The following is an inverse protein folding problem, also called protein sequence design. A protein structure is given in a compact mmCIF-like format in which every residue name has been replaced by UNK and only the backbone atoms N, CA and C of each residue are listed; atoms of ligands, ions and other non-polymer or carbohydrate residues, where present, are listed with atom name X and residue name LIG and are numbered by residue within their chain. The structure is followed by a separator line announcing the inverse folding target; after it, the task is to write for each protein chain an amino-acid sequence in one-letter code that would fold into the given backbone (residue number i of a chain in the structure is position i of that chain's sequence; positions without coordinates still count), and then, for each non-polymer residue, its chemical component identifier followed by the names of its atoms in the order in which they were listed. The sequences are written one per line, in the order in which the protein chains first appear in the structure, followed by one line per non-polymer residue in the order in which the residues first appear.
data_IF_183947538835
#
_entry.id   IF_183947538835
#
_cell.length_a   1.000
_cell.length_b   1.000
_cell.length_c   1.000
_cell.angle_alpha   90.00
_cell.angle_beta   90.00
_cell.angle_gamma   90.00
#
_symmetry.space_group_name_H-M   'P 1'
#
loop_
_entity.id
_entity.type
_entity.pdbx_description
1 polymer ?
#
# COMPACT_ATOMS: atom_id res chain seq x y z
N UNK A 1 22.89 -34.38 -21.86
CA UNK A 1 22.56 -33.68 -20.65
C UNK A 1 20.77 -33.45 -20.65
N UNK A 2 20.00 -34.04 -19.57
CA UNK A 2 18.60 -33.80 -19.58
C UNK A 2 18.70 -32.29 -19.13
N UNK A 3 16.95 -31.55 -19.69
CA UNK A 3 17.22 -30.27 -18.92
C UNK A 3 16.60 -30.85 -17.37
N UNK A 4 17.17 -29.73 -16.12
CA UNK A 4 16.42 -29.92 -14.91
C UNK A 4 15.14 -29.64 -14.76
N UNK A 5 13.97 -30.21 -14.43
CA UNK A 5 13.36 -29.81 -14.64
C UNK A 5 13.47 -28.71 -13.82
N UNK A 6 12.39 -27.64 -14.00
CA UNK A 6 11.51 -26.24 -13.69
C UNK A 6 11.17 -26.72 -12.18
N UNK A 7 11.63 -26.34 -10.94
CA UNK A 7 11.22 -26.43 -10.18
C UNK A 7 9.34 -26.20 -9.97
N UNK A 8 8.95 -26.85 -9.27
CA UNK A 8 7.32 -25.79 -9.60
C UNK A 8 7.43 -25.20 -8.13
N UNK A 9 7.71 -23.42 -8.45
CA UNK A 9 8.39 -22.88 -7.46
C UNK A 9 7.44 -22.54 -6.51
N UNK A 10 6.10 -23.32 -5.39
CA UNK A 10 5.37 -23.17 -4.22
C UNK A 10 3.94 -22.38 -5.08
N UNK A 11 3.73 -21.75 -5.92
CA UNK A 11 2.56 -21.48 -6.36
C UNK A 11 1.91 -22.00 -6.51
N UNK A 12 0.69 -22.09 -6.59
CA UNK A 12 -0.48 -23.23 -6.93
C UNK A 12 -1.71 -22.99 -7.37
N UNK A 13 -2.44 -23.37 -7.75
CA UNK A 13 -3.70 -23.28 -8.67
C UNK A 13 -4.65 -23.01 -6.62
N UNK A 14 -5.79 -22.30 -6.82
CA UNK A 14 -6.36 -21.61 -6.30
C UNK A 14 -7.08 -22.69 -4.93
N UNK A 15 -6.29 -22.66 -3.79
CA UNK A 15 -6.41 -23.49 -2.77
C UNK A 15 -7.57 -22.68 -1.48
N UNK A 16 -8.27 -23.42 -0.97
CA UNK A 16 -8.60 -22.86 0.49
C UNK A 16 -7.31 -22.55 1.81
N UNK A 17 -7.28 -21.43 1.62
CA UNK A 17 -6.21 -20.29 2.06
C UNK A 17 -5.84 -21.08 4.05
N UNK A 18 -5.39 -21.02 4.81
CA UNK A 18 -5.08 -21.40 5.79
C UNK A 18 -4.50 -19.89 6.50
N UNK A 19 -3.98 -19.27 6.10
CA UNK A 19 -3.24 -17.86 6.00
C UNK A 19 -3.41 -16.70 4.86
N UNK A 20 -3.84 -15.29 5.09
CA UNK A 20 -3.47 -14.45 4.41
C UNK A 20 -1.77 -13.66 4.32
N UNK A 21 -1.95 -13.30 3.40
CA UNK A 21 -0.89 -12.44 3.27
C UNK A 21 -1.47 -10.63 2.26
N UNK A 22 -1.71 -9.37 2.81
CA UNK A 22 -2.00 -8.39 2.12
C UNK A 22 -1.31 -7.75 1.92
N UNK A 23 -0.88 -6.67 0.69
CA UNK A 23 -0.49 -5.56 0.87
C UNK A 23 -0.49 -4.30 -0.67
N UNK A 24 -0.75 -3.60 -0.15
CA UNK A 24 -0.93 -2.47 -1.25
C UNK A 24 -0.19 -1.54 -1.41
N UNK A 25 -0.50 -0.76 -2.28
CA UNK A 25 0.20 1.01 -2.92
C UNK A 25 -1.11 1.59 -3.15
N UNK A 26 -0.44 2.77 -1.87
CA UNK A 26 -1.83 4.41 -2.41
C UNK A 26 -0.70 4.96 -3.02
N UNK A 27 -1.11 4.93 -4.59
CA UNK A 27 -0.84 6.04 -5.60
C UNK A 27 -0.41 7.40 -5.44
N UNK A 28 0.73 7.74 -4.99
CA UNK A 28 0.20 9.05 -4.47
C UNK A 28 0.10 9.72 -3.14
N UNK A 29 0.26 8.75 -2.31
CA UNK A 29 0.06 8.80 -0.61
C UNK A 29 0.87 9.24 0.08
N UNK A 30 1.59 10.72 -0.12
CA UNK A 30 3.08 10.47 0.77
C UNK A 30 2.71 11.49 1.93
N UNK A 31 1.91 12.17 2.18
CA UNK A 31 1.35 12.81 3.42
C UNK A 31 0.26 12.44 3.68
N UNK A 32 -0.28 12.33 5.06
CA UNK A 32 -1.27 12.74 5.74
C UNK A 32 -1.48 13.82 6.84
N UNK A 33 -2.63 13.95 7.71
CA UNK A 33 -2.78 14.65 8.81
C UNK A 33 -1.73 14.68 9.81
N UNK A 34 -1.74 15.84 10.86
CA UNK A 34 -0.78 15.52 11.77
C UNK A 34 0.81 15.37 11.32
N UNK A 35 1.46 15.86 10.18
CA UNK A 35 2.40 15.66 9.62
C UNK A 35 3.17 14.26 9.75
N UNK A 36 1.73 13.61 9.30
CA UNK A 36 2.37 11.80 8.61
C UNK A 36 2.35 11.96 7.19
N UNK A 37 3.79 11.32 7.08
CA UNK A 37 4.47 11.31 6.14
C UNK A 37 4.76 9.91 5.38
N UNK A 38 4.95 9.66 4.32
CA UNK A 38 4.75 7.98 3.80
C UNK A 38 5.42 7.79 2.08
N UNK A 39 5.77 6.65 2.30
CA UNK A 39 6.13 5.48 1.52
C UNK A 39 4.89 4.81 0.98
N UNK A 40 3.71 5.39 0.73
CA UNK A 40 2.91 4.26 1.00
C UNK A 40 2.46 2.98 0.05
N UNK A 41 3.44 2.45 -0.73
CA UNK A 41 4.00 1.39 -1.53
C UNK A 41 4.65 0.28 -1.22
N UNK A 42 4.60 0.71 0.21
CA UNK A 42 5.31 -0.62 0.88
C UNK A 42 4.61 -2.20 1.19
N UNK A 43 3.34 -1.96 1.21
CA UNK A 43 2.67 -3.45 1.18
C UNK A 43 2.92 -4.19 -0.02
N UNK A 44 2.58 -3.41 -1.10
CA UNK A 44 2.88 -3.70 -2.31
C UNK A 44 4.11 -4.28 -2.75
N UNK A 45 5.33 -3.62 -2.16
CA UNK A 45 6.56 -3.60 -2.40
C UNK A 45 6.97 -4.94 -1.92
N UNK A 46 7.04 -5.37 -0.46
CA UNK A 46 6.85 -6.40 0.37
C UNK A 46 5.96 -7.84 -0.57
N UNK A 47 4.57 -7.90 -1.14
CA UNK A 47 4.05 -8.91 -1.66
C UNK A 47 4.99 -9.10 -2.84
N UNK A 48 5.27 -8.21 -3.85
CA UNK A 48 6.21 -8.07 -5.41
C UNK A 48 7.43 -8.55 -4.56
N UNK A 49 7.90 -8.56 -3.91
CA UNK A 49 9.47 -8.94 -3.37
C UNK A 49 9.21 -10.05 -2.79
N UNK A 50 8.36 -10.90 -1.98
CA UNK A 50 8.21 -12.10 -1.42
C UNK A 50 7.63 -13.20 -2.77
N UNK A 51 6.68 -12.52 -3.54
CA UNK A 51 6.14 -13.36 -5.06
C UNK A 51 7.39 -13.18 -5.93
N UNK A 52 8.27 -12.74 -5.98
CA UNK A 52 9.45 -12.55 -7.25
C UNK A 52 10.45 -13.65 -7.19
N UNK A 53 10.64 -13.52 -5.17
CA UNK A 53 11.66 -14.82 -4.78
C UNK A 53 10.84 -16.13 -4.74
N UNK A 54 9.75 -16.33 -4.48
CA UNK A 54 8.92 -17.80 -5.16
C UNK A 54 8.82 -17.73 -6.59
N UNK A 55 8.66 -16.63 -7.59
CA UNK A 55 8.25 -17.75 -9.22
C UNK A 55 9.33 -17.10 -9.82
N UNK A 56 10.58 -16.48 -9.36
CA UNK A 56 11.60 -15.73 -10.05
C UNK A 56 10.81 -15.13 -11.16
N UNK A 57 9.27 -14.40 -11.17
CA UNK A 57 8.99 -13.38 -12.25
C UNK A 57 10.03 -12.17 -11.88
N UNK A 58 10.28 -11.55 -13.44
CA UNK A 58 11.58 -10.58 -13.81
C UNK A 58 10.45 -9.34 -13.66
N UNK A 59 10.54 -8.27 -12.82
CA UNK A 59 9.85 -7.36 -12.33
C UNK A 59 10.64 -5.86 -13.40
N UNK A 60 11.92 -6.33 -14.05
CA UNK A 60 12.27 -5.05 -14.71
C UNK A 60 11.60 -4.30 -15.02
N UNK A 61 12.09 -3.21 -15.12
CA UNK A 61 10.92 -2.40 -16.18
C UNK A 61 12.03 -1.68 -17.40
N UNK A 62 11.66 -2.42 -18.81
CA UNK A 62 12.21 -2.54 -20.02
C UNK A 62 12.00 -1.43 -20.86
N UNK A 63 10.66 -0.53 -20.50
CA UNK A 63 10.66 0.42 -21.47
C UNK A 63 9.36 1.80 -20.70
N UNK A 64 9.87 2.79 -20.72
CA UNK A 64 8.67 3.59 -19.83
C UNK A 64 8.43 4.82 -21.25
N UNK A 65 6.84 4.65 -22.12
CA UNK A 65 6.11 5.65 -23.62
C UNK A 65 5.65 6.65 -22.93
N UNK A 66 6.20 8.22 -23.21
CA UNK A 66 5.28 8.76 -22.79
C UNK A 66 4.48 9.78 -23.76
N UNK A 67 3.06 9.50 -23.62
CA UNK A 67 2.23 10.55 -24.38
C UNK A 67 2.64 11.74 -24.06
N UNK A 68 2.90 12.72 -25.05
CA UNK A 68 3.13 13.88 -23.92
C UNK A 68 1.85 14.91 -24.53
N UNK A 69 1.53 15.87 -23.58
CA UNK A 69 0.49 16.95 -24.11
C UNK A 69 -0.39 17.10 -23.53
N UNK A 70 -1.45 17.53 -23.25
CA UNK A 70 -2.83 17.50 -22.20
C UNK A 70 -3.44 16.29 -22.23
N UNK A 71 -3.23 15.75 -23.10
CA UNK A 71 -3.94 14.03 -22.55
C UNK A 71 -3.33 13.24 -22.62
N UNK A 72 -1.56 13.69 -21.58
CA UNK A 72 -0.52 13.08 -21.35
C UNK A 72 -0.57 11.86 -20.73
N UNK A 73 0.27 10.84 -20.85
CA UNK A 73 0.72 9.62 -20.35
C UNK A 73 1.67 8.60 -20.43
N UNK A 74 1.59 7.77 -19.14
CA UNK A 74 2.88 7.05 -19.05
C UNK A 74 2.83 5.30 -19.30
N UNK A 75 2.73 5.04 -20.37
CA UNK A 75 2.89 3.35 -20.52
C UNK A 75 4.25 2.89 -20.25
N UNK A 76 4.30 1.65 -19.36
CA UNK A 76 5.54 1.36 -18.56
C UNK A 76 5.46 -0.03 -19.17
N UNK A 77 6.36 -0.91 -19.53
CA UNK A 77 6.20 -2.32 -19.72
C UNK A 77 7.77 -2.67 -19.09
N UNK A 78 7.32 -4.04 -18.46
CA UNK A 78 8.42 -5.18 -17.91
C UNK A 78 8.68 -6.26 -18.56
N UNK A 79 9.74 -6.73 -18.14
CA UNK A 79 10.46 -7.69 -18.33
C UNK A 79 9.88 -9.34 -18.30
N UNK A 80 8.78 -9.15 -17.43
CA UNK A 80 7.84 -10.59 -17.69
C UNK A 80 6.41 -10.36 -18.40
N UNK A 81 6.88 -8.80 -19.22
CA UNK A 81 5.32 -8.77 -20.27
C UNK A 81 4.23 -8.14 -19.74
N UNK A 82 4.26 -7.53 -18.38
CA UNK A 82 3.49 -6.91 -18.29
C UNK A 82 3.42 -5.25 -18.52
N UNK A 83 2.62 -4.71 -18.65
CA UNK A 83 2.18 -3.33 -19.45
C UNK A 83 1.29 -2.94 -18.91
N UNK A 84 1.26 -1.55 -18.77
CA UNK A 84 0.03 -0.78 -18.02
C UNK A 84 0.52 0.57 -18.34
N UNK A 85 -1.05 1.85 -18.69
CA UNK A 85 -0.67 2.88 -18.91
C UNK A 85 -1.54 3.97 -17.73
N UNK A 86 -1.04 5.16 -17.50
CA UNK A 86 -1.62 6.07 -16.80
C UNK A 86 -1.83 7.08 -17.14
N UNK A 87 -3.00 8.13 -16.79
CA UNK A 87 -2.70 9.61 -17.47
C UNK A 87 -2.91 10.31 -16.33
N UNK A 88 -2.53 11.56 -16.59
CA UNK A 88 -2.22 12.60 -15.79
C UNK A 88 -2.97 13.78 -16.02
N UNK A 89 -3.71 14.37 -15.09
CA UNK A 89 -5.48 14.90 -15.62
C UNK A 89 -4.52 16.26 -16.19
N UNK A 90 -3.58 17.18 -16.06
CA UNK A 90 -2.70 18.08 -16.48
C UNK A 90 -1.54 17.99 -17.46
N UNK A 91 -2.25 16.68 -18.11
CA UNK A 91 -1.08 16.30 -19.18
C UNK A 91 0.61 16.34 -18.88
N UNK A 92 1.31 15.66 -19.76
CA UNK A 92 2.68 15.41 -19.86
C UNK A 92 3.65 15.97 -20.11
N UNK A 93 4.26 16.91 -20.08
CA UNK A 93 5.35 17.99 -20.69
C UNK A 93 6.21 17.26 -21.07
N UNK A 94 7.19 17.36 -22.45
CA UNK A 94 8.43 16.63 -22.77
C UNK A 94 9.55 16.11 -21.88
N UNK A 95 9.78 17.37 -20.71
CA UNK A 95 10.54 17.14 -19.75
C UNK A 95 9.82 16.19 -18.58
N UNK A 96 8.87 16.01 -18.33
CA UNK A 96 8.32 14.67 -17.43
C UNK A 96 8.85 13.85 -18.06
N UNK A 97 8.17 13.45 -19.69
CA UNK A 97 9.00 12.67 -20.05
C UNK A 97 10.04 11.87 -20.13
N UNK A 98 11.06 12.95 -20.83
CA UNK A 98 12.53 12.41 -20.13
C UNK A 98 12.88 12.15 -18.67
N UNK A 99 12.51 12.61 -18.00
CA UNK A 99 12.98 12.51 -16.56
C UNK A 99 12.02 10.97 -16.11
N UNK A 100 10.83 10.75 -16.41
CA UNK A 100 10.32 9.15 -16.35
C UNK A 100 11.33 7.89 -16.79
N UNK A 101 12.20 8.35 -17.89
CA UNK A 101 13.28 7.68 -18.45
C UNK A 101 13.67 6.97 -17.52
N UNK A 102 14.23 7.82 -16.09
CA UNK A 102 15.05 7.17 -15.08
C UNK A 102 14.91 5.99 -14.48
N UNK A 103 13.59 5.60 -14.53
CA UNK A 103 13.05 4.39 -14.26
C UNK A 103 13.73 2.62 -14.76
N UNK A 104 13.82 2.95 -16.14
CA UNK A 104 13.94 2.44 -16.68
C UNK A 104 15.10 1.22 -16.24
N UNK A 105 14.88 0.00 -16.30
CA UNK A 105 16.08 -0.84 -15.75
C UNK A 105 16.07 -0.77 -14.23
N UNK A 106 15.18 -0.53 -13.32
CA UNK A 106 14.73 -0.46 -11.79
C UNK A 106 13.94 -1.74 -12.36
N UNK A 107 13.90 -2.53 -10.74
CA UNK A 107 12.90 -3.26 -10.31
C UNK A 107 11.13 -2.23 -10.13
N UNK A 108 9.90 -2.66 -10.44
CA UNK A 108 8.91 -2.55 -10.29
C UNK A 108 8.45 -2.88 -9.29
N UNK A 109 9.05 -2.61 -8.47
CA UNK A 109 8.66 -2.91 -6.72
C UNK A 109 8.49 -1.90 -5.83
N UNK A 110 9.73 -0.81 -5.63
CA UNK A 110 8.98 0.33 -5.08
C UNK A 110 8.59 1.55 -5.55
N UNK A 111 7.63 1.86 -6.12
CA UNK A 111 6.51 2.51 -7.18
C UNK A 111 6.89 3.73 -6.82
N UNK A 112 6.50 3.82 -5.48
CA UNK A 112 6.69 5.60 -5.31
C UNK A 112 8.01 6.21 -5.53
N UNK A 113 9.12 5.29 -4.64
CA UNK A 113 10.35 5.33 -4.84
C UNK A 113 11.31 5.85 -6.08
N UNK A 114 10.53 5.12 -6.46
CA UNK A 114 10.54 4.73 -8.57
C UNK A 114 10.44 6.44 -8.78
N UNK A 115 8.86 6.82 -8.44
CA UNK A 115 8.58 8.02 -9.03
C UNK A 115 9.49 9.15 -8.41
N UNK A 116 9.52 8.90 -7.31
CA UNK A 116 10.40 9.99 -6.29
C UNK A 116 12.14 10.04 -6.98
N UNK A 117 12.64 9.31 -7.48
CA UNK A 117 13.66 9.20 -8.46
C UNK A 117 13.66 10.08 -9.65
N UNK A 118 12.77 9.55 -10.13
CA UNK A 118 12.40 10.21 -11.87
C UNK A 118 12.15 11.87 -11.51
N UNK A 119 11.24 12.07 -10.67
CA UNK A 119 10.78 13.49 -10.49
C UNK A 119 11.80 14.60 -9.19
N UNK A 120 11.93 13.46 -8.03
CA UNK A 120 12.60 14.02 -7.43
C UNK A 120 11.41 14.40 -5.96
N UNK A 121 9.96 14.57 -6.33
CA UNK A 121 9.23 14.57 -5.07
C UNK A 121 7.85 13.78 -5.53
N UNK A 122 6.88 13.36 -4.89
CA UNK A 122 5.27 13.01 -5.29
C UNK A 122 4.87 13.65 -4.27
N UNK A 123 3.38 14.22 -3.95
CA UNK A 123 2.46 14.66 -3.46
C UNK A 123 0.98 14.16 -4.50
N UNK A 124 0.08 13.70 -3.55
CA UNK A 124 -0.72 13.48 -4.14
C UNK A 124 -2.10 14.45 -3.98
N UNK A 125 -3.59 14.27 -3.86
CA UNK A 125 -4.85 15.04 -3.76
C UNK A 125 -4.25 16.00 -5.62
N UNK A 126 -3.94 15.42 -6.12
CA UNK A 126 -3.71 16.29 -7.86
C UNK A 126 -2.51 17.49 -7.59
N UNK A 127 -1.83 17.05 -6.73
CA UNK A 127 -0.72 17.89 -6.25
C UNK A 127 0.20 17.96 -7.69
N UNK A 128 0.88 16.54 -7.44
CA UNK A 128 2.12 16.68 -8.54
C UNK A 128 1.40 15.32 -9.21
N UNK A 129 0.73 15.45 -10.50
CA UNK A 129 -0.35 14.39 -11.29
C UNK A 129 0.75 13.32 -12.20
N UNK A 130 1.65 14.03 -12.55
CA UNK A 130 2.85 13.05 -13.73
C UNK A 130 3.77 12.12 -13.06
N UNK A 131 4.32 12.54 -11.77
CA UNK A 131 4.78 11.74 -10.39
C UNK A 131 3.70 10.59 -9.98
N UNK A 132 2.40 10.89 -9.81
CA UNK A 132 1.41 9.60 -9.50
C UNK A 132 1.03 9.16 -10.90
N UNK A 133 1.14 9.38 -11.84
CA UNK A 133 0.44 8.75 -12.80
C UNK A 133 1.84 7.30 -13.24
N UNK A 134 2.84 7.94 -13.30
CA UNK A 134 3.85 7.15 -13.37
C UNK A 134 3.96 6.16 -12.08
N UNK A 135 4.08 6.67 -10.72
CA UNK A 135 3.68 5.29 -10.19
C UNK A 135 3.04 4.40 -10.29
N UNK A 136 1.53 5.08 -10.97
CA UNK A 136 0.21 3.73 -11.20
C UNK A 136 0.43 3.26 -12.29
N UNK A 137 1.38 3.48 -13.53
CA UNK A 137 1.49 2.77 -14.52
C UNK A 137 2.88 1.74 -14.03
N UNK A 138 3.53 1.67 -13.22
CA UNK A 138 4.42 0.98 -12.55
C UNK A 138 3.79 -0.20 -12.22
N UNK A 139 3.19 0.55 -10.88
CA UNK A 139 2.20 -0.52 -10.01
C UNK A 139 1.44 -1.69 -10.85
N UNK A 140 0.65 -0.75 -11.57
CA UNK A 140 -0.40 -1.32 -12.48
C UNK A 140 0.84 -2.73 -13.66
N UNK A 141 1.39 -2.10 -14.02
CA UNK A 141 2.38 -3.06 -14.75
C UNK A 141 2.96 -4.46 -14.24
N UNK A 142 4.03 -3.88 -12.93
CA UNK A 142 3.89 -4.98 -11.70
C UNK A 142 2.75 -6.33 -11.75
N UNK A 143 1.72 -5.65 -11.01
CA UNK A 143 0.18 -6.67 -10.81
C UNK A 143 0.23 -7.21 -12.42
N UNK A 144 0.22 -6.58 -13.65
CA UNK A 144 0.06 -7.63 -14.91
C UNK A 144 1.36 -8.43 -15.23
N UNK A 145 2.61 -8.05 -14.53
CA UNK A 145 3.28 -9.60 -14.80
C UNK A 145 2.86 -10.36 -13.91
N UNK A 146 2.99 -10.28 -13.55
CA UNK A 146 2.38 -11.83 -11.95
C UNK A 146 1.32 -12.71 -12.85
N UNK A 147 0.93 -12.21 -13.64
CA UNK A 147 -0.37 -12.90 -14.46
C UNK A 147 0.18 -13.14 -16.01
N UNK A 148 1.31 -12.47 -16.68
CA UNK A 148 1.62 -12.51 -17.36
C UNK A 148 2.50 -13.72 -16.93
N UNK A 149 3.47 -13.84 -16.62
CA UNK A 149 4.48 -14.89 -16.26
C UNK A 149 3.60 -15.96 -15.73
N UNK A 150 2.75 -16.31 -15.01
CA UNK A 150 2.13 -17.17 -14.00
C UNK A 150 0.22 -17.19 -14.75
N UNK A 151 -0.31 -17.28 -16.04
CA UNK A 151 -1.28 -16.88 -16.29
C UNK A 151 -2.34 -18.43 -15.68
N UNK A 152 -1.52 -19.72 -15.29
CA UNK A 152 -3.18 -19.85 -14.94
C UNK A 152 -3.50 -19.89 -12.94
N UNK A 153 -2.19 -19.61 -12.55
CA UNK A 153 -2.35 -19.65 -10.62
C UNK A 153 -2.77 -18.50 -10.58
N UNK A 154 -2.07 -17.12 -11.44
CA UNK A 154 -2.78 -16.12 -10.79
C UNK A 154 -4.15 -15.18 -11.19
N UNK A 155 -4.60 -14.47 -10.85
CA UNK A 155 -5.92 -13.85 -10.72
C UNK A 155 -5.74 -12.63 -10.67
N UNK A 156 -6.14 -12.06 -11.88
CA UNK A 156 -6.64 -10.38 -11.80
C UNK A 156 -7.09 -9.33 -11.79
N UNK A 157 -8.02 -8.74 -10.80
CA UNK A 157 -9.16 -7.99 -10.95
C UNK A 157 -8.99 -6.46 -10.84
N UNK A 158 -9.90 -5.81 -11.82
CA UNK A 158 -9.78 -5.04 -11.28
C UNK A 158 -10.30 -3.90 -9.99
N UNK A 159 -9.85 -3.10 -9.10
CA UNK A 159 -10.66 -2.51 -7.91
C UNK A 159 -11.62 -2.21 -7.53
N UNK A 160 -12.27 -1.36 -8.61
CA UNK A 160 -13.83 -1.24 -8.75
C UNK A 160 -14.34 -0.27 -7.95
N UNK A 161 -13.67 0.31 -7.34
CA UNK A 161 -14.11 1.76 -6.78
C UNK A 161 -14.20 2.73 -7.89
N UNK A 162 -15.42 3.77 -7.81
CA UNK A 162 -15.44 4.73 -8.81
C UNK A 162 -14.49 5.37 -9.21
N UNK A 163 -14.20 5.68 -10.01
CA UNK A 163 -12.84 7.12 -10.72
C UNK A 163 -11.46 6.65 -10.16
N UNK A 164 -11.49 4.97 -9.77
CA UNK A 164 -9.93 4.53 -9.71
C UNK A 164 -9.47 3.38 -11.12
N UNK A 165 -8.49 3.36 -11.21
CA UNK A 165 -7.99 2.53 -12.14
C UNK A 165 -6.76 1.57 -11.44
N UNK A 166 -7.02 1.18 -10.26
CA UNK A 166 -5.49 0.31 -9.61
C UNK A 166 -6.34 -1.10 -10.19
N UNK A 167 -5.07 -2.27 -10.02
CA UNK A 167 -5.36 -3.63 -10.05
C UNK A 167 -5.32 -4.47 -8.77
N UNK A 168 -5.50 -5.17 -8.65
CA UNK A 168 -5.21 -6.40 -7.74
C UNK A 168 -5.00 -7.24 -8.42
N UNK A 169 -3.86 -8.48 -7.65
CA UNK A 169 -3.69 -9.88 -8.24
C UNK A 169 -3.34 -10.83 -6.85
N UNK A 170 -4.13 -11.87 -7.37
CA UNK A 170 -4.17 -13.15 -6.13
C UNK A 170 -3.73 -14.25 -6.49
N UNK A 171 -3.04 -15.00 -5.78
CA UNK A 171 -2.50 -16.10 -5.88
C UNK A 171 -2.02 -17.10 -4.66
N UNK A 172 -2.21 -18.41 -4.59
CA UNK A 172 -2.17 -19.51 -3.84
C UNK A 172 -0.56 -19.62 -3.63
N UNK A 173 -0.06 -20.17 -3.14
CA UNK A 173 1.38 -20.24 -2.22
C UNK A 173 1.60 -21.43 -1.50
N UNK A 174 2.30 -22.38 -1.09
CA UNK A 174 2.84 -23.54 -0.84
C UNK A 174 4.01 -22.99 0.17
N UNK A 175 4.31 -22.26 1.27
CA UNK A 175 5.08 -21.60 2.15
C UNK A 175 4.86 -22.61 3.91
N UNK A 176 6.47 -22.54 3.91
CA UNK A 176 6.74 -24.18 5.12
C UNK A 176 5.58 -24.76 5.22
N UNK A 177 5.26 -25.44 4.10
CA UNK A 177 3.96 -26.53 3.98
C UNK A 177 2.54 -25.80 4.57
N UNK A 178 2.24 -25.07 4.64
CA UNK A 178 0.70 -23.84 4.42
C UNK A 178 0.76 -23.46 3.68
N UNK A 179 -0.72 -23.80 3.10
CA UNK A 179 -1.40 -22.73 1.85
C UNK A 179 -1.69 -21.73 2.71
N UNK A 180 -0.99 -20.80 1.40
CA UNK A 180 -0.86 -19.10 2.06
C UNK A 180 -1.86 -18.49 0.48
N UNK A 181 -2.73 -17.48 0.98
CA UNK A 181 -3.07 -16.66 -0.23
C UNK A 181 -2.26 -15.42 0.03
N UNK A 182 -1.93 -15.00 -0.94
CA UNK A 182 -1.45 -13.74 -1.22
C UNK A 182 -2.01 -12.59 -2.21
N UNK A 183 -2.22 -11.72 -1.67
CA UNK A 183 -2.79 -10.28 -2.28
C UNK A 183 -1.89 -9.43 -2.60
N UNK A 184 -1.44 -8.47 -3.82
CA UNK A 184 -1.02 -7.68 -4.32
C UNK A 184 -2.47 -6.68 -4.78
N UNK A 185 -2.31 -5.16 -4.34
CA UNK A 185 -3.53 -3.75 -4.63
C UNK A 185 -2.47 -3.14 -5.09
N UNK A 186 -3.66 -2.32 -5.74
CA UNK A 186 -2.62 -1.30 -6.33
C UNK A 186 -4.29 0.02 -5.89
N UNK A 187 -3.85 1.54 -5.20
CA UNK A 187 -5.33 2.03 -4.88
C UNK A 187 -4.78 2.85 -5.64
N UNK A 188 -5.55 3.41 -6.65
CA UNK A 188 -4.97 4.52 -7.73
C UNK A 188 -5.94 5.37 -8.41
N UNK A 189 -6.29 6.53 -8.14
CA UNK A 189 -7.37 7.73 -8.75
C UNK A 189 -7.09 7.77 -10.49
N UNK A 190 -7.62 7.72 -11.43
CA UNK A 190 -7.49 8.26 -12.38
C UNK A 190 -7.11 9.88 -12.75
N UNK A 191 -6.14 9.97 -13.83
CA UNK A 191 -5.52 11.24 -13.74
C UNK A 191 -4.53 12.16 -12.74
N UNK A 192 -3.74 10.96 -11.96
CA UNK A 192 -2.53 11.10 -11.49
C UNK A 192 -3.35 12.10 -9.70
N UNK A 193 -4.23 11.56 -9.62
CA UNK A 193 -5.02 12.52 -8.77
C UNK A 193 -4.75 12.41 -6.81
N UNK A 194 -3.92 10.87 -6.84
CA UNK A 194 -3.64 10.29 -5.43
C UNK A 194 -4.30 9.49 -5.39
N UNK A 195 -4.44 9.10 -4.02
CA UNK A 195 -5.29 7.75 -3.39
C UNK A 195 -6.71 8.21 -3.24
N UNK A 196 -7.44 7.19 -3.55
CA UNK A 196 -8.79 6.45 -3.12
C UNK A 196 -8.41 5.19 -2.90
N UNK A 197 -8.73 4.48 -1.77
CA UNK A 197 -7.82 3.48 -1.38
C UNK A 197 -9.24 2.61 -0.23
N UNK A 198 -10.77 2.93 -0.77
CA UNK A 198 -11.93 2.86 0.25
C UNK A 198 -11.51 0.84 0.37
N UNK A 199 -10.68 -0.08 -0.75
CA UNK A 199 -10.27 -1.19 -0.36
C UNK A 199 -9.11 -1.70 0.13
N UNK A 200 -8.02 -0.71 0.42
CA UNK A 200 -7.20 -1.12 1.34
C UNK A 200 -7.13 -2.25 1.84
N UNK A 201 -5.62 -2.35 2.71
CA UNK A 201 -5.63 -3.63 3.71
C UNK A 201 -6.18 -4.80 3.25
N UNK A 202 -7.16 -5.45 3.67
CA UNK A 202 -7.81 -6.45 3.37
C UNK A 202 -9.64 -6.53 3.59
N UNK A 203 -9.83 -5.35 3.28
CA UNK A 203 -11.02 -4.48 3.21
C UNK A 203 -12.10 -5.31 2.16
N UNK A 204 -12.97 -6.53 2.15
CA UNK A 204 -13.68 -7.00 1.40
C UNK A 204 -14.82 -6.52 0.59
N UNK A 205 -14.33 -5.43 -0.29
CA UNK A 205 -15.18 -5.06 -1.23
C UNK A 205 -15.13 -4.60 -2.69
N UNK A 206 -16.03 -4.24 -3.40
CA UNK A 206 -16.14 -3.72 -4.92
C UNK A 206 -15.28 -5.25 -5.44
N UNK A 207 -14.05 -4.72 -6.15
CA UNK A 207 -13.79 -5.60 -7.64
C UNK A 207 -13.01 -6.98 -6.68
N UNK A 208 -12.49 -6.48 -5.46
CA UNK A 208 -11.84 -7.46 -4.34
C UNK A 208 -12.53 -8.83 -3.93
N UNK A 209 -14.11 -8.62 -4.06
CA UNK A 209 -15.04 -9.31 -3.04
C UNK A 209 -14.88 -11.01 -3.95
N UNK A 210 -15.06 -11.01 -5.62
CA UNK A 210 -14.96 -12.06 -5.45
C UNK A 210 -13.61 -12.86 -5.53
N UNK A 211 -12.52 -12.20 -5.32
CA UNK A 211 -10.74 -12.88 -5.69
C UNK A 211 -10.87 -12.90 -4.03
N UNK A 212 -11.21 -12.06 -2.89
CA UNK A 212 -11.35 -12.55 -1.49
C UNK A 212 -11.77 -14.26 -1.03
N UNK A 213 -13.06 -14.24 -1.98
CA UNK A 213 -13.74 -15.52 -1.83
C UNK A 213 -13.29 -16.62 -1.81
N UNK A 214 -12.62 -16.72 -3.89
CA UNK A 214 -11.99 -17.17 -3.93
C UNK A 214 -10.80 -17.72 -3.62
N UNK A 215 -9.66 -17.16 -3.05
CA UNK A 215 -8.43 -17.50 -2.51
C UNK A 215 -8.73 -17.62 -0.96
N UNK A 216 -10.13 -17.90 -0.28
CA UNK A 216 -10.40 -18.19 0.93
C UNK A 216 -9.87 -16.56 2.19
N UNK A 217 -9.46 -15.41 1.74
CA UNK A 217 -8.70 -14.64 2.27
C UNK A 217 -9.92 -13.94 3.09
N UNK A 218 -11.00 -14.40 3.01
CA UNK A 218 -11.88 -13.27 4.31
C UNK A 218 -11.41 -14.13 5.48
N UNK A 219 -11.54 -15.38 5.84
CA UNK A 219 -11.94 -16.36 6.59
C UNK A 219 -10.91 -16.80 7.47
N UNK A 220 -9.36 -15.87 6.85
CA UNK A 220 -8.36 -16.23 7.61
C UNK A 220 -7.26 -15.23 8.18
N UNK A 221 -6.86 -15.96 9.70
CA UNK A 221 -5.63 -14.87 9.94
C UNK A 221 -5.02 -13.79 8.87
N UNK A 222 -4.39 -12.81 8.82
CA UNK A 222 -3.77 -12.35 7.81
C UNK A 222 -3.16 -11.20 8.13
N UNK A 223 -1.98 -11.54 7.07
CA UNK A 223 -0.99 -10.85 7.22
C UNK A 223 -0.82 -9.76 6.59
N UNK A 224 -1.18 -7.91 7.32
CA UNK A 224 -1.26 -6.93 6.71
C UNK A 224 -0.33 -5.95 6.66
N UNK A 225 0.03 -5.39 5.69
CA UNK A 225 1.29 -4.59 5.58
C UNK A 225 1.26 -3.03 4.52
N UNK A 226 1.96 -2.09 5.31
CA UNK A 226 1.76 -0.92 5.71
C UNK A 226 3.28 -0.64 4.90
N UNK A 227 2.94 1.18 4.49
CA UNK A 227 4.13 1.80 4.19
C UNK A 227 5.67 2.01 4.95
N UNK A 228 6.33 2.72 4.22
CA UNK A 228 7.45 3.19 5.10
C UNK A 228 7.50 4.74 5.61
N UNK A 229 6.74 4.39 6.95
CA UNK A 229 6.45 6.18 7.67
C UNK A 229 7.28 7.02 8.51
N UNK A 230 7.07 8.10 8.43
CA UNK A 230 7.39 8.93 9.56
C UNK A 230 5.82 9.52 10.02
N UNK A 231 5.85 9.05 11.48
CA UNK A 231 4.61 9.87 12.07
C UNK A 231 5.13 9.60 13.94
N UNK A 232 4.25 10.59 14.11
CA UNK A 232 4.20 10.59 15.70
C UNK A 232 2.97 9.45 16.22
N UNK A 233 3.27 8.68 17.45
CA UNK A 233 4.25 8.81 18.78
C UNK A 233 5.44 8.39 18.28
N UNK A 234 6.08 7.35 17.29
CA UNK A 234 6.73 6.13 17.15
C UNK A 234 8.21 6.99 16.72
N UNK A 235 8.35 8.30 15.48
CA UNK A 235 9.11 8.34 15.05
C UNK A 235 10.14 9.43 15.71
N UNK A 236 9.30 10.16 16.74
CA UNK A 236 10.24 11.15 17.74
C UNK A 236 11.30 10.56 18.72
N UNK A 237 10.53 8.90 19.03
CA UNK A 237 11.40 8.13 20.30
C UNK A 237 12.44 6.63 19.74
N UNK A 238 12.30 6.73 18.06
CA UNK A 238 13.33 5.52 17.94
C UNK A 238 14.67 6.49 17.12
N UNK A 239 15.84 5.85 17.11
CA UNK A 239 17.33 6.42 16.05
C UNK A 239 17.51 5.36 15.09
N UNK A 240 16.94 4.48 15.21
CA UNK A 240 17.42 3.66 13.55
C UNK A 240 15.62 3.24 12.95
N UNK A 241 15.61 2.95 11.84
CA UNK A 241 14.09 2.43 11.28
C UNK A 241 13.66 1.24 11.98
N UNK A 242 12.48 0.97 12.37
CA UNK A 242 11.90 0.09 13.05
C UNK A 242 10.73 -0.36 12.91
N UNK A 243 10.37 -1.66 12.80
CA UNK A 243 9.33 -1.80 12.26
C UNK A 243 8.27 -1.47 13.23
N UNK A 244 6.73 -1.14 13.11
CA UNK A 244 5.74 -0.89 13.74
C UNK A 244 4.68 -1.79 13.91
N UNK A 245 4.51 -2.80 14.58
CA UNK A 245 3.20 -3.79 14.40
C UNK A 245 2.49 -3.18 15.49
N UNK A 246 1.19 -3.26 15.06
CA UNK A 246 -0.23 -2.46 15.29
C UNK A 246 -1.21 -3.70 15.12
N UNK A 247 -1.78 -4.03 16.24
CA UNK A 247 -3.39 -4.59 16.35
C UNK A 247 -3.98 -4.54 17.71
N UNK A 248 -5.01 -3.85 18.02
CA UNK A 248 -5.65 -3.01 18.55
C UNK A 248 -6.49 -4.62 19.56
N UNK A 249 -5.76 -4.86 20.80
CA UNK A 249 -6.49 -6.03 20.90
C UNK A 249 -8.28 -6.60 21.46
N UNK A 250 -9.03 -5.89 21.15
CA UNK A 250 -10.51 -5.49 21.24
C UNK A 250 -11.17 -5.91 19.71
N UNK A 251 -10.44 -5.75 18.70
CA UNK A 251 -10.94 -5.37 17.55
C UNK A 251 -10.37 -6.43 16.10
N UNK A 252 -9.04 -6.96 16.64
CA UNK A 252 -7.83 -6.97 15.58
C UNK A 252 -7.22 -8.63 16.09
N UNK A 253 -5.93 -8.89 15.60
CA UNK A 253 -5.79 -10.23 15.59
C UNK A 253 -4.35 -10.54 16.33
N UNK A 254 -4.28 -9.96 17.83
CA UNK A 254 -2.72 -9.55 18.72
C UNK A 254 -2.08 -11.23 18.49
N UNK A 255 -2.45 -12.32 18.10
CA UNK A 255 -1.77 -13.93 17.80
C UNK A 255 -0.39 -13.34 16.65
N UNK A 256 -1.54 -12.37 15.48
CA UNK A 256 -0.88 -12.09 14.04
C UNK A 256 0.31 -11.16 14.39
N UNK A 257 0.27 -10.28 15.42
CA UNK A 257 0.92 -9.56 16.05
C UNK A 257 2.26 -10.19 16.84
N UNK A 258 1.96 -11.28 17.13
CA UNK A 258 2.88 -12.12 18.18
C UNK A 258 3.98 -12.41 17.36
N UNK A 259 3.10 -13.36 16.21
CA UNK A 259 4.03 -13.84 14.72
C UNK A 259 4.96 -13.00 14.57
N UNK A 260 4.49 -11.68 14.34
CA UNK A 260 5.78 -10.68 13.15
C UNK A 260 6.37 -10.35 14.79
N UNK A 261 6.64 -10.48 15.98
CA UNK A 261 7.00 -9.93 16.31
C UNK A 261 8.44 -10.78 16.93
N UNK A 262 7.84 -12.43 17.05
CA UNK A 262 8.79 -13.54 16.75
C UNK A 262 9.64 -13.84 15.77
N UNK A 263 9.08 -13.24 14.73
CA UNK A 263 9.46 -13.17 13.63
C UNK A 263 10.95 -11.99 13.60
N UNK A 264 10.41 -10.86 13.88
CA UNK A 264 11.34 -9.75 14.09
C UNK A 264 12.53 -10.62 15.10
N UNK A 265 12.50 -10.88 15.98
CA UNK A 265 13.50 -11.40 16.84
C UNK A 265 14.39 -12.38 15.97
N UNK A 266 13.85 -13.52 15.64
CA UNK A 266 14.50 -14.46 14.64
C UNK A 266 15.48 -13.65 13.84
N UNK A 267 14.85 -12.87 13.05
CA UNK A 267 15.77 -11.92 11.91
C UNK A 267 16.73 -11.43 12.36
N UNK A 268 17.17 -10.83 13.90
CA UNK A 268 17.16 -9.92 14.44
C UNK A 268 17.07 -8.35 14.02
N UNK A 269 15.83 -7.70 13.63
CA UNK A 269 14.96 -6.91 12.94
C UNK A 269 14.68 -5.83 14.53
N UNK A 270 14.88 -4.81 14.34
CA UNK A 270 14.05 -3.93 15.29
C UNK A 270 12.97 -4.08 14.74
N UNK A 271 12.05 -4.40 16.03
CA UNK A 271 10.63 -4.15 16.13
C UNK A 271 9.72 -3.59 17.19
N UNK A 272 8.76 -3.11 17.56
CA UNK A 272 7.79 -2.59 18.79
C UNK A 272 6.46 -3.14 18.27
N UNK A 273 5.98 -3.58 19.34
CA UNK A 273 4.63 -3.35 18.87
C UNK A 273 3.60 -2.62 20.24
N UNK A 274 2.38 -1.76 19.16
CA UNK A 274 2.02 -0.85 20.29
C UNK A 274 0.59 -1.32 19.87
N UNK A 275 0.17 -1.54 21.17
CA UNK A 275 -1.82 -2.36 21.19
C UNK A 275 -2.99 -1.60 21.77
N UNK A 276 -2.82 0.09 21.70
CA UNK A 276 -3.16 1.01 21.61
C UNK A 276 -3.07 1.99 20.46
N UNK A 277 -2.72 1.53 19.67
CA UNK A 277 -2.72 1.51 18.36
C UNK A 277 -4.12 1.32 17.53
N UNK A 278 -4.42 2.02 16.29
CA UNK A 278 -5.68 1.49 15.62
C UNK A 278 -6.93 1.52 16.48
N UNK A 279 -7.05 1.57 17.86
CA UNK A 279 -8.19 1.93 18.05
C UNK A 279 -9.30 2.28 17.03
N UNK A 280 -10.70 1.56 16.98
CA UNK A 280 -11.66 2.47 15.78
C UNK A 280 -12.35 2.96 16.58
N UNK A 281 -12.81 4.29 15.91
CA UNK A 281 -13.67 5.33 16.29
C UNK A 281 -14.73 5.84 15.19
N UNK A 282 -15.86 5.70 15.68
CA UNK A 282 -17.19 5.25 14.46
C UNK A 282 -16.86 6.70 13.41
N UNK A 283 -16.31 7.84 14.82
CA UNK A 283 -16.86 9.17 14.03
C UNK A 283 -15.29 9.74 13.33
N UNK A 284 -14.28 9.42 14.09
CA UNK A 284 -13.15 9.73 13.64
C UNK A 284 -12.90 10.58 12.23
N UNK A 285 -13.26 9.91 11.28
CA UNK A 285 -12.97 10.18 9.73
C UNK A 285 -14.26 11.61 9.41
N UNK A 286 -15.04 11.57 10.01
CA UNK A 286 -16.04 12.02 10.17
C UNK A 286 -15.60 13.72 10.92
N UNK A 287 -15.04 13.70 12.19
CA UNK A 287 -15.12 14.84 12.78
C UNK A 287 -13.58 15.55 12.08
N UNK A 288 -12.72 14.95 12.09
CA UNK A 288 -11.27 14.89 11.02
C UNK A 288 -11.84 15.72 9.93
N UNK A 289 -12.83 15.21 8.46
CA UNK A 289 -13.56 15.72 7.74
C UNK A 289 -13.85 17.67 7.96
N UNK A 290 -15.15 17.17 9.08
CA UNK A 290 -15.67 18.56 9.60
C UNK A 290 -14.36 19.50 9.99
N UNK A 291 -13.51 19.22 11.00
CA UNK A 291 -12.02 19.84 11.34
C UNK A 291 -11.81 20.83 9.98
N UNK A 292 -11.12 19.78 8.98
CA UNK A 292 -10.33 20.03 7.87
C UNK A 292 -11.55 20.86 7.26
N UNK A 293 -12.38 20.68 6.44
CA UNK A 293 -13.54 21.79 6.19
C UNK A 293 -13.55 23.19 6.89
N UNK A 294 -13.66 23.58 8.06
CA UNK A 294 -13.61 24.47 8.40
C UNK A 294 -12.27 25.23 8.42
N UNK A 295 -11.39 24.70 8.42
CA UNK A 295 -9.57 25.20 7.71
C UNK A 295 -9.66 25.76 6.67
N UNK A 296 -9.98 24.81 5.54
CA UNK A 296 -10.18 25.43 4.07
C UNK A 296 -11.13 27.03 4.39
N UNK A 297 -12.39 27.03 4.78
CA UNK A 297 -13.38 27.94 4.90
C UNK A 297 -12.48 29.09 5.52
N UNK A 298 -11.64 28.95 6.49
CA UNK A 298 -10.97 30.28 7.25
C UNK A 298 -9.60 30.98 5.88
N UNK A 299 -9.53 29.95 5.07
CA UNK A 299 -7.90 30.47 4.10
C UNK A 299 -9.04 30.83 3.24
N UNK A 300 -10.11 30.23 2.87
CA UNK A 300 -10.98 30.65 1.93
C UNK A 300 -11.63 32.52 2.37
N UNK A 301 -11.85 32.57 3.60
CA UNK A 301 -12.12 33.65 3.96
C UNK A 301 -11.47 34.78 4.03
N UNK A 302 -10.12 34.27 4.20
CA UNK A 302 -8.77 35.09 4.70
C UNK A 302 -8.32 35.91 2.76
N UNK A 303 -8.14 34.70 1.73
CA UNK A 303 -8.11 34.89 0.49
C UNK A 303 -8.90 36.05 -0.16
N UNK A 304 -9.82 35.97 0.64
CA UNK A 304 -11.17 36.81 0.15
C UNK A 304 -10.94 38.26 0.64
N UNK A 305 -10.59 38.69 1.99
CA UNK A 305 -10.24 39.51 2.57
C UNK A 305 -8.70 40.23 2.08
N UNK A 306 -8.12 39.26 1.22
CA UNK A 306 -6.61 39.81 1.22
C UNK A 306 -6.47 40.81 0.00
N UNK A 307 -5.52 42.35 0.09
CA UNK A 307 -5.54 43.21 -1.12
C UNK A 307 -4.55 43.02 -1.86
N UNK A 308 -3.65 42.52 -1.32
CA UNK A 308 -1.83 42.69 -1.76
C UNK A 308 -1.93 41.45 -2.66
N UNK A 309 -0.79 41.61 -3.30
CA UNK A 309 -0.54 40.31 -4.04
C UNK A 309 0.21 39.34 -3.40
N UNK A 310 1.00 39.79 -2.30
CA UNK A 310 2.00 38.99 -1.07
C UNK A 310 0.94 38.09 -0.31
N UNK A 311 -0.13 38.73 0.16
CA UNK A 311 -1.11 38.30 0.99
C UNK A 311 -1.65 37.03 -0.22
N UNK A 312 -2.09 36.84 -0.96
CA UNK A 312 -2.78 36.17 -1.72
C UNK A 312 -1.94 35.35 -2.17
N UNK A 313 -0.88 35.30 -2.34
CA UNK A 313 0.68 34.48 -2.81
C UNK A 313 0.81 33.42 -1.43
N UNK A 314 0.58 34.25 -0.63
CA UNK A 314 1.05 33.25 0.93
C UNK A 314 -0.21 32.01 1.09
N UNK A 315 -1.67 32.96 1.15
CA UNK A 315 -2.59 32.38 1.24
C UNK A 315 -2.76 31.20 0.41
N UNK A 316 -2.17 31.45 -0.57
CA UNK A 316 -2.27 30.21 -2.01
C UNK A 316 -1.81 29.15 -1.83
N UNK A 317 -0.41 29.22 -1.37
CA UNK A 317 0.55 28.24 -1.10
C UNK A 317 -0.09 27.70 0.23
N UNK A 318 -0.77 27.97 0.97
CA UNK A 318 -1.48 27.27 2.25
C UNK A 318 -2.06 26.76 1.70
N UNK A 319 -3.17 27.15 1.40
CA UNK A 319 -4.16 26.37 0.36
C UNK A 319 -3.49 25.16 -0.22
N UNK A 320 -2.37 25.02 -1.10
CA UNK A 320 -1.79 24.03 -1.79
C UNK A 320 -0.78 23.35 -0.41
N UNK A 321 -0.32 23.58 0.26
CA UNK A 321 0.08 22.82 1.02
C UNK A 321 -1.09 21.82 2.08
N UNK A 322 -2.25 22.87 2.53
CA UNK A 322 -3.34 22.00 3.17
C UNK A 322 -3.90 20.88 2.45
N UNK A 323 -4.00 21.37 0.84
CA UNK A 323 -4.77 20.28 0.02
C UNK A 323 -4.11 18.79 -0.37
N UNK A 324 -2.37 19.05 -0.42
CA UNK A 324 -1.64 18.38 -0.65
C UNK A 324 -0.91 17.31 0.32
N UNK A 325 -1.05 18.20 1.37
CA UNK A 325 -0.54 17.24 2.56
C UNK A 325 -1.63 16.80 3.76
N UNK A 326 -2.13 17.75 4.38
CA UNK A 326 -3.43 17.60 5.14
C UNK A 326 -4.81 16.44 4.80
N UNK A 327 -4.99 16.85 3.70
CA UNK A 327 -6.50 16.62 3.27
C UNK A 327 -5.82 14.87 2.84
N UNK A 328 -5.02 14.45 2.56
CA UNK A 328 -4.88 12.92 2.20
C UNK A 328 -5.38 12.14 3.44
N UNK A 329 -5.38 12.49 4.76
CA UNK A 329 -5.65 12.24 5.80
C UNK A 329 -7.00 11.82 6.11
N UNK A 330 -8.30 12.46 5.14
CA UNK A 330 -9.76 12.15 4.92
C UNK A 330 -10.07 11.52 3.08
N UNK A 331 -9.14 11.85 2.68
CA UNK A 331 -9.81 11.39 1.25
C UNK A 331 -9.24 10.12 0.95
N UNK A 332 -8.13 9.77 1.46
CA UNK A 332 -7.90 7.75 1.28
C UNK A 332 -9.33 6.88 1.31
N UNK A 333 -10.06 7.17 2.50
CA UNK A 333 -11.03 5.96 2.99
C UNK A 333 -12.05 6.85 3.01
N UNK A 334 -13.82 6.51 2.82
CA UNK A 334 -14.81 6.98 3.33
C UNK A 334 -15.32 6.49 4.80
N UNK A 335 -16.19 7.33 5.00
CA UNK A 335 -16.59 7.62 6.79
C UNK A 335 -17.22 6.17 6.84
N UNK A 336 -17.98 5.68 5.91
CA UNK A 336 -18.67 4.30 6.38
C UNK A 336 -17.79 3.21 6.94
N UNK A 337 -16.38 3.22 5.70
CA UNK A 337 -15.38 1.92 5.33
C UNK A 337 -15.10 2.13 6.74
N UNK A 338 -14.10 3.38 7.31
CA UNK A 338 -13.40 4.00 8.05
C UNK A 338 -14.09 3.19 9.48
N UNK A 339 -15.15 3.80 9.86
CA UNK A 339 -15.72 3.42 11.06
C UNK A 339 -15.73 1.81 11.23
N UNK A 340 -15.76 1.02 10.52
CA UNK A 340 -15.70 -0.49 10.74
C UNK A 340 -13.55 -1.21 10.21
N UNK A 341 -13.55 -0.78 9.47
CA UNK A 341 -12.17 -1.14 8.65
C UNK A 341 -10.53 -0.39 10.02
N UNK A 342 -11.39 1.16 10.22
CA UNK A 342 -10.38 1.57 10.74
C UNK A 342 -9.14 2.26 9.50
N UNK A 343 -8.39 2.93 9.91
CA UNK A 343 -7.27 3.63 8.91
C UNK A 343 -5.97 3.08 8.21
N UNK A 344 -6.35 1.61 8.43
CA UNK A 344 -5.38 1.06 7.51
C UNK A 344 -6.08 -0.57 7.02
N UNK A 345 -7.68 -0.43 6.83
CA UNK A 345 -8.12 -0.80 5.84
C UNK A 345 -8.51 -2.47 6.91
N UNK A 346 -8.34 -2.51 7.91
CA UNK A 346 -8.25 -3.99 8.49
C UNK A 346 -9.63 -4.61 8.89
N UNK A 347 -9.93 -5.91 8.41
CA UNK A 347 -11.27 -6.68 8.89
C UNK A 347 -10.99 -7.34 10.19
N UNK A 348 -11.81 -6.34 11.32
CA UNK A 348 -11.53 -6.88 12.41
C UNK A 348 -11.83 -8.01 12.88
N UNK A 349 -10.57 -8.88 13.95
CA UNK A 349 -10.17 -10.48 14.02
C UNK A 349 -9.19 -11.26 13.11
N UNK A 350 -9.18 -10.67 11.96
CA UNK A 350 -8.64 -11.01 10.91
C UNK A 350 -7.21 -11.30 10.66
N UNK A 351 -6.27 -9.38 11.03
CA UNK A 351 -5.27 -9.13 10.90
C UNK A 351 -4.26 -8.15 11.96
N UNK A 352 -2.99 -8.67 11.51
CA UNK A 352 -2.09 -7.15 12.49
C UNK A 352 -1.13 -6.27 11.41
N UNK A 353 -0.99 -5.23 11.71
CA UNK A 353 -0.33 -4.72 10.38
C UNK A 353 0.94 -4.38 10.67
N UNK A 354 1.96 -4.12 9.58
CA UNK A 354 2.79 -3.88 10.19
C UNK A 354 3.47 -2.70 9.17
N UNK A 355 4.28 -1.86 9.45
CA UNK A 355 5.06 -0.83 8.44
C UNK A 355 6.52 -0.69 9.47
N UNK A 356 7.67 0.05 8.39
CA UNK A 356 8.94 0.75 8.69
C UNK A 356 8.92 1.84 8.84
N UNK A 357 9.01 2.60 10.67
CA UNK A 357 9.19 3.54 11.03
C UNK A 357 10.65 4.01 10.60
N UNK A 358 10.54 5.50 10.48
CA UNK A 358 11.78 5.95 10.24
C UNK A 358 12.31 7.05 11.76
N UNK A 359 13.51 7.32 12.04
CA UNK A 359 13.62 8.28 12.74
C UNK A 359 13.31 9.88 12.58
N UNK A 360 12.56 10.65 13.20
CA UNK A 360 12.72 12.21 12.81
C UNK A 360 13.70 12.90 12.09
N UNK A 361 15.06 12.59 12.98
CA UNK A 361 16.31 13.08 11.93
C UNK A 361 16.46 12.35 10.69
N UNK A 362 15.90 11.12 10.44
CA UNK A 362 16.05 10.76 9.17
C UNK A 362 15.27 11.40 8.17
N UNK A 363 13.80 11.56 8.51
CA UNK A 363 12.88 12.53 7.84
C UNK A 363 13.60 14.16 7.42
N UNK A 364 14.02 14.59 8.58
CA UNK A 364 14.98 15.68 8.10
C UNK A 364 15.79 16.04 7.34
N UNK A 365 16.59 15.03 7.05
CA UNK A 365 17.38 14.73 5.80
C UNK A 365 17.07 14.43 4.42
N UNK A 366 15.67 13.37 4.34
CA UNK A 366 15.21 12.75 3.31
C UNK A 366 14.08 13.86 2.55
N UNK A 367 13.37 14.59 3.55
CA UNK A 367 12.06 14.90 3.46
C UNK A 367 10.78 14.15 3.06
N UNK A 368 11.14 13.50 2.66
CA UNK A 368 9.96 11.49 2.66
C UNK A 368 10.94 10.76 2.62
N UNK A 369 10.47 9.44 3.54
CA UNK A 369 10.56 8.30 3.17
C UNK A 369 10.39 7.70 2.17
N UNK A 370 11.15 6.97 1.59
CA UNK A 370 11.53 5.63 0.57
C UNK A 370 11.72 5.11 0.75
N UNK A 371 11.70 3.67 0.24
CA UNK A 371 11.36 2.44 0.28
C UNK A 371 12.40 2.47 -0.72
N UNK A 372 13.71 1.35 0.02
CA UNK A 372 14.68 0.85 -1.24
C UNK A 372 14.54 -0.82 -0.98
N UNK A 373 14.98 -1.05 -2.04
CA UNK A 373 14.92 -2.44 -2.26
C UNK A 373 15.55 -3.38 -1.46
N UNK A 374 16.60 -2.98 -0.30
CA UNK A 374 16.98 -3.39 0.93
C UNK A 374 15.90 -3.58 2.05
N UNK A 375 14.77 -2.41 2.26
CA UNK A 375 13.59 -2.53 3.15
C UNK A 375 12.56 -3.11 2.13
N UNK A 376 12.11 -3.45 1.36
CA UNK A 376 11.06 -4.47 0.50
C UNK A 376 11.89 -5.77 0.84
N UNK A 377 13.31 -5.92 0.79
CA UNK A 377 13.87 -7.64 1.04
C UNK A 377 13.35 -7.63 2.54
N UNK A 378 13.54 -6.70 3.86
CA UNK A 378 13.63 -6.74 5.08
C UNK A 378 11.99 -7.02 5.19
N UNK A 379 11.00 -6.92 4.68
CA UNK A 379 9.46 -6.96 4.52
C UNK A 379 9.31 -8.25 3.90
N UNK A 380 9.89 -8.64 3.06
CA UNK A 380 9.30 -10.21 2.46
C UNK A 380 9.88 -11.25 3.33
N UNK A 381 11.17 -10.72 3.93
CA UNK A 381 12.02 -11.53 5.09
C UNK A 381 10.94 -11.96 6.14
N UNK A 382 10.62 -10.57 6.51
CA UNK A 382 9.59 -10.55 8.06
C UNK A 382 8.31 -11.48 7.48
N UNK A 383 7.87 -11.45 6.55
CA UNK A 383 6.63 -12.09 6.08
C UNK A 383 6.78 -13.40 6.31
N UNK A 384 7.81 -14.07 4.99
CA UNK A 384 8.58 -15.55 5.31
C UNK A 384 8.66 -16.14 6.45
N UNK A 385 9.56 -15.47 7.38
CA UNK A 385 9.38 -15.93 8.77
C UNK A 385 8.38 -16.02 9.47
N UNK A 386 7.35 -15.04 9.50
CA UNK A 386 6.46 -14.66 10.05
C UNK A 386 5.00 -15.75 9.67
N UNK A 387 5.40 -16.53 8.39
CA UNK A 387 4.66 -17.60 8.00
C UNK A 387 5.40 -18.94 9.12
N UNK A 388 6.61 -18.92 8.90
CA UNK A 388 7.14 -20.22 9.66
C UNK A 388 6.59 -20.39 11.06
N UNK A 389 6.79 -19.13 11.88
CA UNK A 389 6.41 -19.14 13.06
C UNK A 389 5.26 -19.54 13.67
N UNK A 390 4.22 -18.68 12.27
CA UNK A 390 2.56 -19.27 12.55
C UNK A 390 2.69 -20.61 11.86
N UNK A 391 3.22 -21.44 11.21
CA UNK A 391 2.93 -23.12 11.36
C UNK A 391 4.05 -23.57 11.68
N UNK A 392 4.81 -23.18 12.79
CA UNK A 392 5.44 -23.91 13.73
C UNK A 392 5.38 -24.10 15.20
N UNK A 393 4.84 -22.81 15.75
CA UNK A 393 4.79 -22.71 17.06
C UNK A 393 3.11 -23.02 17.56
N UNK A 394 2.02 -23.28 17.08
CA UNK A 394 0.90 -23.35 17.27
C UNK A 394 0.28 -22.19 17.19
N UNK A 395 0.67 -20.82 16.81
CA UNK A 395 -0.45 -20.01 16.92
C UNK A 395 -1.37 -19.39 15.65
N UNK A 396 -1.09 -20.36 14.70
CA UNK A 396 -2.40 -20.49 13.55
C UNK A 396 -3.52 -20.82 14.58
N UNK A 397 -3.56 -22.31 15.19
CA UNK A 397 -5.16 -22.57 15.59
C UNK A 397 -5.86 -21.06 16.26
N UNK A 398 -4.74 -20.59 17.46
CA UNK A 398 -4.99 -19.15 18.18
C UNK A 398 -5.11 -18.05 17.62
N UNK A 399 -4.92 -17.87 16.11
CA UNK A 399 -5.27 -16.92 15.63
C UNK A 399 -6.60 -16.84 14.64
N UNK A 400 -7.17 -18.26 14.74
CA UNK A 400 -8.00 -18.90 13.98
C UNK A 400 -9.20 -18.73 15.17
N UNK A 401 -9.07 -18.66 16.14
CA UNK A 401 -10.24 -18.54 17.61
C UNK A 401 -10.34 -17.41 17.74
N UNK A 402 -9.34 -16.18 17.38
CA UNK A 402 -9.60 -15.00 18.11
C UNK A 402 -10.50 -14.47 16.77
N UNK A 403 -9.95 -14.41 15.37
CA UNK A 403 -10.99 -14.15 14.02
C UNK A 403 -12.13 -14.86 14.51
N UNK A 404 -12.52 -15.96 14.58
CA UNK A 404 -13.63 -16.78 14.75
C UNK A 404 -14.97 -15.38 15.91
N UNK A 405 -13.97 -15.21 17.28
CA UNK A 405 -14.62 -14.06 18.14
C UNK A 405 -14.99 -12.85 17.43
N UNK A 406 -14.17 -12.16 16.65
CA UNK A 406 -14.00 -10.59 16.23
C UNK A 406 -13.93 -10.13 15.08
N UNK A 407 -14.66 -11.60 14.40
CA UNK A 407 -14.75 -11.25 12.70
C UNK A 407 -16.42 -10.39 12.75
N UNK A 408 -15.96 -9.19 11.98
CA UNK A 408 -17.01 -8.41 11.45
C UNK A 408 -16.76 -7.78 10.50
N UNK A 409 -17.58 -7.77 9.42
CA UNK A 409 -17.74 -7.56 8.01
C UNK A 409 -19.41 -7.25 7.93
N UNK A 410 -19.93 -6.30 7.87
CA UNK A 410 -21.00 -5.86 7.77
C UNK A 410 -21.31 -5.53 5.53
N UNK A 411 -20.49 -6.10 5.21
CA UNK A 411 -20.38 -6.25 3.51
C UNK A 411 -20.29 -7.74 3.25
N UNK A 412 -19.92 -8.12 3.99
CA UNK A 412 -19.88 -9.93 3.73
C UNK A 412 -20.96 -9.99 3.25
N UNK A 413 -21.28 -10.57 1.65
CA UNK A 413 -22.32 -11.54 1.45
C UNK A 413 -22.81 -12.27 2.68
N UNK A 414 -24.07 -12.59 2.91
CA UNK A 414 -24.45 -13.99 3.57
C UNK A 414 -24.35 -14.99 2.05
N UNK A 415 -23.55 -15.81 2.39
CA UNK A 415 -23.61 -17.50 1.74
C UNK A 415 -24.65 -18.16 1.49
#
# INVERSE_FOLDING_TARGET
MQPSAKRSNGIQMPTKARLGIVGHAGCGHANSHLGFIQDDSGGLAAVLTLWQRLTGVDLTITSVRAEVGMEGSFTVETASGGVATATARRGVTPYEARLAQAVVGEQAICTQALAVRAFGRILGQGAMEAPVALQTAIANAAIRSLKAANPDEVEIFDEGVEGNCGLGACASFRIHGLDVSMMALVNATVGGLGPNEDVEGNVDLYGKTGAMARFGLRDVPTFLIEGKVCAGPISPIIDVPTFLIRAYPTDDNPVVAEAYMRAAKRLGYPAVYREELLQRNPDAMRRLTETMGEKLVALGEELKAARTSAEKVRIAAEVHRFASEDLGGITFMSDDIHRVMGGVGQIPGTTACMSLFIPKAEQLRTVLPVLSTADAGCFADMLYEAVDVMAGEGLLPKAEEVLRQNYRNPWAAED
#
